data_IF_032104167329
#
_entry.id   IF_032104167329
#
_cell.length_a   1.000
_cell.length_b   1.000
_cell.length_c   1.000
_cell.angle_alpha   90.00
_cell.angle_beta   90.00
_cell.angle_gamma   90.00
#
_symmetry.space_group_name_H-M   'P 1'
#
loop_
_entity.id
_entity.type
_entity.pdbx_description
1 polymer ?
#
# COMPACT_ATOMS: atom_id res chain seq x y z
N UNK A 1 -2.71 -32.62 -17.74
CA UNK A 1 -3.80 -33.19 -16.68
C UNK A 1 -4.26 -31.90 -15.94
N UNK A 2 -5.39 -31.42 -16.02
CA UNK A 2 -6.01 -30.14 -15.96
C UNK A 2 -6.60 -30.14 -14.36
N UNK A 3 -5.77 -28.75 -13.91
CA UNK A 3 -6.50 -28.47 -12.38
C UNK A 3 -7.59 -27.91 -13.00
N UNK A 4 -8.80 -28.80 -11.73
CA UNK A 4 -10.48 -27.98 -11.90
C UNK A 4 -10.24 -26.70 -11.51
N UNK A 5 -10.69 -25.74 -12.75
CA UNK A 5 -10.91 -24.38 -12.63
C UNK A 5 -11.86 -24.24 -11.58
N UNK A 6 -12.44 -23.60 -10.58
CA UNK A 6 -13.59 -23.72 -9.38
C UNK A 6 -14.31 -21.79 -9.96
N UNK A 7 -13.59 -21.54 -10.66
CA UNK A 7 -14.04 -20.54 -11.47
C UNK A 7 -15.18 -20.58 -12.67
N UNK A 8 -14.63 -21.96 -13.01
CA UNK A 8 -15.21 -21.97 -14.28
C UNK A 8 -15.27 -24.05 -13.61
N UNK A 9 -16.11 -24.42 -13.10
CA UNK A 9 -16.63 -25.56 -12.99
C UNK A 9 -17.52 -25.71 -14.05
N UNK A 10 -17.44 -26.59 -14.45
CA UNK A 10 -18.63 -26.48 -16.02
C UNK A 10 -20.14 -26.97 -15.43
N UNK A 11 -20.01 -27.62 -13.92
CA UNK A 11 -21.45 -29.05 -13.90
C UNK A 11 -22.12 -28.01 -12.64
N UNK A 12 -21.51 -27.03 -11.36
CA UNK A 12 -22.15 -26.71 -10.49
C UNK A 12 -23.32 -26.09 -10.75
N UNK A 13 -23.17 -24.93 -11.59
CA UNK A 13 -24.11 -24.60 -12.21
C UNK A 13 -25.25 -25.26 -12.98
N UNK A 14 -25.20 -26.55 -13.52
CA UNK A 14 -25.68 -26.81 -14.35
C UNK A 14 -26.68 -27.86 -13.38
N UNK A 15 -25.97 -28.58 -12.02
CA UNK A 15 -26.94 -29.05 -11.32
C UNK A 15 -27.61 -28.16 -10.12
N UNK A 16 -27.42 -26.98 -10.06
CA UNK A 16 -28.16 -25.94 -9.86
C UNK A 16 -29.57 -25.30 -10.62
N UNK A 17 -29.42 -25.05 -11.60
CA UNK A 17 -30.00 -24.80 -12.61
C UNK A 17 -30.97 -26.08 -12.66
N UNK A 18 -30.29 -27.38 -12.66
CA UNK A 18 -31.54 -28.66 -12.45
C UNK A 18 -32.63 -28.71 -11.66
N UNK A 19 -31.68 -28.27 -10.54
CA UNK A 19 -32.77 -28.36 -9.04
C UNK A 19 -34.05 -27.21 -9.07
N UNK A 20 -33.26 -26.06 -9.38
CA UNK A 20 -34.43 -25.34 -10.00
C UNK A 20 -35.69 -25.11 -10.70
N UNK A 21 -35.08 -25.96 -11.91
CA UNK A 21 -36.49 -26.29 -12.84
C UNK A 21 -37.11 -27.59 -12.37
N UNK A 22 -36.79 -28.70 -11.95
CA UNK A 22 -36.95 -29.93 -10.91
C UNK A 22 -36.70 -31.20 -11.64
N UNK A 23 -36.49 -31.61 -12.09
CA UNK A 23 -35.74 -33.06 -12.74
C UNK A 23 -36.70 -33.44 -13.50
N UNK A 24 -38.14 -33.49 -13.10
CA UNK A 24 -39.38 -33.96 -14.29
C UNK A 24 -39.31 -32.94 -15.62
N UNK A 25 -38.71 -31.61 -15.62
CA UNK A 25 -38.20 -30.82 -16.85
C UNK A 25 -37.05 -30.79 -17.26
N UNK A 26 -36.01 -30.77 -16.62
CA UNK A 26 -34.37 -31.68 -16.80
C UNK A 26 -34.11 -32.61 -16.74
N UNK A 27 -33.58 -33.48 -16.96
CA UNK A 27 -32.28 -34.21 -16.50
C UNK A 27 -31.87 -34.03 -16.25
N UNK A 28 -31.32 -34.63 -15.06
CA UNK A 28 -29.72 -34.26 -14.23
C UNK A 28 -28.39 -34.34 -15.17
N UNK A 29 -27.62 -33.94 -16.14
CA UNK A 29 -26.30 -33.72 -16.31
C UNK A 29 -25.42 -34.16 -15.19
N UNK A 30 -24.58 -35.26 -15.24
CA UNK A 30 -23.66 -35.46 -14.35
C UNK A 30 -22.00 -34.65 -14.82
N UNK A 31 -21.21 -34.06 -14.04
CA UNK A 31 -20.73 -33.64 -14.52
C UNK A 31 -19.24 -34.43 -14.93
N UNK A 32 -18.62 -34.22 -15.99
CA UNK A 32 -17.77 -34.92 -16.65
C UNK A 32 -16.24 -34.53 -16.34
N UNK A 33 -15.83 -34.84 -15.70
CA UNK A 33 -14.69 -34.78 -14.65
C UNK A 33 -14.00 -36.38 -14.76
N UNK A 34 -12.95 -36.40 -14.45
CA UNK A 34 -11.92 -37.63 -14.70
C UNK A 34 -11.67 -37.69 -13.44
N UNK A 35 -10.93 -38.68 -12.73
CA UNK A 35 -10.11 -39.52 -11.24
C UNK A 35 -11.63 -39.72 -10.77
N UNK A 36 -10.98 -39.59 -8.80
CA UNK A 36 -12.09 -40.10 -7.99
C UNK A 36 -13.58 -39.38 -8.30
N UNK A 37 -13.58 -38.61 -8.07
CA UNK A 37 -14.71 -37.66 -8.44
C UNK A 37 -15.73 -38.11 -9.62
N UNK A 38 -14.94 -38.52 -10.79
CA UNK A 38 -15.82 -39.19 -12.33
C UNK A 38 -15.74 -40.56 -12.00
N UNK A 39 -14.89 -41.18 -11.15
CA UNK A 39 -15.57 -43.12 -10.66
C UNK A 39 -16.36 -42.88 -9.94
N UNK A 40 -16.78 -41.95 -8.46
CA UNK A 40 -17.86 -41.83 -7.78
C UNK A 40 -18.93 -41.50 -8.47
N UNK A 41 -19.15 -40.32 -9.84
CA UNK A 41 -19.71 -39.92 -10.45
C UNK A 41 -20.74 -40.97 -11.23
N UNK A 42 -20.12 -41.81 -12.11
CA UNK A 42 -20.33 -42.54 -12.61
C UNK A 42 -20.86 -43.94 -11.86
N UNK A 43 -21.05 -44.20 -10.67
CA UNK A 43 -21.80 -44.80 -10.22
C UNK A 43 -23.51 -44.32 -9.94
N UNK A 44 -23.51 -43.27 -10.06
CA UNK A 44 -24.96 -42.64 -9.66
C UNK A 44 -25.77 -42.90 -11.61
N UNK A 45 -26.85 -43.72 -11.49
CA UNK A 45 -28.04 -43.88 -12.43
C UNK A 45 -29.51 -43.12 -12.31
N UNK A 46 -28.83 -41.73 -13.24
CA UNK A 46 -29.80 -41.07 -13.56
C UNK A 46 -30.95 -41.62 -14.17
N UNK A 47 -31.19 -42.33 -14.46
CA UNK A 47 -32.18 -43.10 -15.16
C UNK A 47 -33.36 -43.44 -13.91
N UNK A 48 -32.79 -44.38 -13.10
CA UNK A 48 -33.15 -44.82 -12.59
C UNK A 48 -33.96 -44.20 -11.25
N UNK A 49 -33.26 -43.00 -10.67
CA UNK A 49 -33.81 -42.45 -9.79
C UNK A 49 -33.16 -40.44 -10.07
N UNK A 50 -33.83 -39.88 -10.96
CA UNK A 50 -33.32 -38.53 -11.20
C UNK A 50 -32.85 -37.57 -9.79
N UNK A 51 -34.06 -37.50 -8.87
CA UNK A 51 -33.83 -36.45 -7.93
C UNK A 51 -32.68 -37.16 -6.89
N UNK A 52 -32.88 -38.21 -6.67
CA UNK A 52 -31.53 -38.74 -5.79
C UNK A 52 -30.46 -39.00 -6.63
N UNK A 53 -30.10 -39.03 -8.17
CA UNK A 53 -28.90 -38.55 -8.83
C UNK A 53 -28.59 -36.86 -9.10
N UNK A 54 -29.26 -36.12 -8.29
CA UNK A 54 -28.90 -34.66 -8.76
C UNK A 54 -28.60 -34.32 -7.40
N UNK A 55 -29.35 -35.07 -6.18
CA UNK A 55 -28.62 -34.41 -4.64
C UNK A 55 -27.52 -35.46 -4.28
N UNK A 56 -26.88 -36.82 -5.13
CA UNK A 56 -25.57 -37.73 -4.83
C UNK A 56 -24.68 -36.73 -5.39
N UNK A 57 -24.70 -36.02 -7.23
CA UNK A 57 -24.05 -35.55 -8.05
C UNK A 57 -23.61 -34.11 -6.97
N UNK A 58 -24.49 -33.39 -6.42
CA UNK A 58 -24.63 -32.53 -5.42
C UNK A 58 -23.70 -32.62 -4.62
N UNK A 59 -24.03 -33.43 -3.81
CA UNK A 59 -23.28 -33.99 -2.44
C UNK A 59 -21.83 -34.08 -2.65
N UNK A 60 -21.26 -35.39 -3.92
CA UNK A 60 -20.05 -35.23 -4.43
C UNK A 60 -19.34 -34.40 -4.44
N UNK A 61 -19.92 -33.16 -5.60
CA UNK A 61 -19.52 -32.24 -5.97
C UNK A 61 -18.82 -31.18 -4.83
N UNK A 62 -20.00 -30.86 -4.25
CA UNK A 62 -19.59 -29.97 -2.78
C UNK A 62 -18.58 -30.80 -2.58
N UNK A 63 -18.30 -31.50 -1.59
CA UNK A 63 -17.78 -32.55 -0.67
C UNK A 63 -16.56 -32.01 -1.56
N UNK A 64 -16.08 -32.40 -2.58
CA UNK A 64 -15.08 -32.73 -3.73
C UNK A 64 -14.43 -30.94 -3.37
N UNK A 65 -15.34 -30.47 -3.72
CA UNK A 65 -15.48 -28.46 -4.22
C UNK A 65 -14.57 -28.19 -2.66
N UNK A 66 -14.81 -28.61 -1.49
CA UNK A 66 -14.57 -28.28 -0.30
C UNK A 66 -12.95 -28.96 0.49
N UNK A 67 -13.45 -30.59 0.29
CA UNK A 67 -12.10 -30.97 0.85
C UNK A 67 -11.21 -31.08 -0.13
N UNK A 68 -11.21 -30.98 -1.44
CA UNK A 68 -10.02 -30.48 -2.49
C UNK A 68 -9.45 -29.32 -2.58
N UNK A 69 -9.79 -28.14 -2.15
CA UNK A 69 -9.89 -26.97 -2.21
C UNK A 69 -8.45 -26.35 -1.61
N UNK A 70 -7.48 -25.73 -2.08
CA UNK A 70 -6.23 -25.65 -1.41
C UNK A 70 -6.10 -23.83 -1.83
N UNK A 71 -5.48 -23.36 -0.79
CA UNK A 71 -5.37 -22.01 -1.06
C UNK A 71 -4.23 -22.07 -2.05
N UNK A 72 -4.99 -20.62 -3.01
CA UNK A 72 -3.66 -20.14 -3.77
C UNK A 72 -2.34 -20.13 -3.32
N UNK A 73 -1.27 -20.44 -4.06
CA UNK A 73 -0.10 -20.40 -3.35
C UNK A 73 0.03 -19.57 -4.34
N UNK A 74 0.47 -18.16 -3.25
CA UNK A 74 1.17 -16.97 -3.48
C UNK A 74 2.50 -17.04 -3.38
N UNK A 75 3.01 -16.44 -4.41
CA UNK A 75 4.31 -16.39 -5.10
C UNK A 75 4.30 -14.83 -4.38
N UNK A 76 3.79 -14.25 -3.53
CA UNK A 76 4.29 -12.64 -2.79
C UNK A 76 5.71 -13.64 -2.02
N UNK A 77 6.66 -12.51 -1.76
CA UNK A 77 7.53 -12.86 -0.60
C UNK A 77 7.31 -13.12 0.77
N UNK A 78 6.99 -13.29 1.30
CA UNK A 78 6.68 -13.50 3.26
C UNK A 78 7.42 -11.96 4.08
N UNK A 79 6.94 -11.60 4.42
CA UNK A 79 7.13 -10.31 5.64
C UNK A 79 7.87 -10.59 6.56
N UNK A 80 8.91 -10.33 6.15
CA UNK A 80 10.41 -10.30 7.17
C UNK A 80 9.88 -10.46 8.58
N UNK A 81 10.21 -11.75 9.46
CA UNK A 81 9.31 -12.33 10.31
C UNK A 81 9.93 -10.68 12.00
N UNK A 82 8.95 -11.48 12.59
CA UNK A 82 8.95 -10.51 13.82
C UNK A 82 9.93 -10.32 14.51
N UNK A 83 10.86 -9.26 15.25
CA UNK A 83 11.43 -9.44 16.31
C UNK A 83 11.28 -10.18 17.29
N UNK A 84 11.71 -11.09 18.13
CA UNK A 84 11.70 -11.45 19.60
C UNK A 84 10.80 -10.46 19.96
N UNK A 85 9.92 -10.92 21.18
CA UNK A 85 9.13 -9.94 21.85
C UNK A 85 10.03 -9.52 23.11
N UNK A 86 9.93 -8.20 23.30
CA UNK A 86 10.80 -7.61 23.92
C UNK A 86 9.93 -7.04 25.24
N UNK A 87 8.98 -7.12 25.71
CA UNK A 87 7.94 -7.20 26.80
C UNK A 87 7.53 -8.37 27.34
N UNK A 88 7.14 -9.30 28.25
CA UNK A 88 6.31 -9.42 28.74
C UNK A 88 4.70 -9.35 28.04
N UNK A 89 3.90 -10.35 28.19
CA UNK A 89 2.59 -10.12 27.55
C UNK A 89 1.93 -9.72 29.02
N UNK A 90 0.58 -9.12 28.77
CA UNK A 90 -0.36 -8.61 29.80
C UNK A 90 -0.86 -10.22 30.49
N UNK A 91 -1.90 -10.44 31.77
CA UNK A 91 -2.00 -11.66 32.01
C UNK A 91 -4.09 -11.90 31.09
N UNK A 92 -4.46 -12.63 31.29
CA UNK A 92 -5.38 -13.46 30.14
C UNK A 92 -6.78 -11.96 30.49
N UNK A 93 -7.02 -12.23 31.74
CA UNK A 93 -8.06 -11.02 32.41
C UNK A 93 -8.17 -9.62 31.92
N UNK A 94 -6.90 -8.98 31.73
CA UNK A 94 -6.31 -7.93 31.43
C UNK A 94 -6.38 -7.46 29.56
N UNK A 95 -5.99 -8.70 29.15
CA UNK A 95 -6.47 -8.46 27.79
C UNK A 95 -7.80 -8.61 27.30
N UNK A 96 -8.67 -9.27 28.24
CA UNK A 96 -9.97 -9.10 27.76
C UNK A 96 -10.63 -8.30 28.16
N UNK A 97 -10.41 -7.55 29.10
CA UNK A 97 -10.86 -6.08 29.58
C UNK A 97 -10.41 -5.00 28.33
N UNK A 98 -9.22 -5.14 27.99
CA UNK A 98 -9.00 -4.35 26.62
C UNK A 98 -10.28 -4.49 25.69
N UNK A 99 -10.27 -5.93 25.13
CA UNK A 99 -11.11 -6.58 24.09
C UNK A 99 -12.25 -5.85 24.12
N UNK A 100 -12.94 -6.04 25.31
CA UNK A 100 -14.12 -5.17 25.83
C UNK A 100 -14.00 -3.58 25.61
N UNK A 101 -12.87 -2.78 26.19
CA UNK A 101 -12.84 -1.71 25.73
C UNK A 101 -12.69 -1.02 24.35
N UNK A 102 -12.01 -1.81 23.32
CA UNK A 102 -12.10 -1.72 22.18
C UNK A 102 -13.39 -1.83 21.38
N UNK A 103 -13.81 -2.97 21.68
CA UNK A 103 -15.49 -3.01 21.27
C UNK A 103 -16.75 -2.27 22.17
N UNK A 104 -16.44 -0.60 22.56
CA UNK A 104 -17.23 -0.04 22.88
C UNK A 104 -17.42 -0.34 24.47
N UNK A 105 -17.28 -1.24 25.13
CA UNK A 105 -17.93 -1.17 26.57
C UNK A 105 -17.02 -0.37 27.40
N UNK A 106 -17.07 1.05 28.39
CA UNK A 106 -16.03 1.18 28.94
C UNK A 106 -15.28 1.57 28.76
N UNK A 107 -15.18 2.79 27.39
CA UNK A 107 -13.97 3.13 26.32
C UNK A 107 -13.31 4.56 27.33
N UNK A 108 -14.17 5.09 28.24
CA UNK A 108 -13.71 5.86 29.11
C UNK A 108 -12.53 5.24 29.88
N UNK A 109 -12.09 4.51 30.31
CA UNK A 109 -11.53 3.53 30.71
C UNK A 109 -10.46 3.06 29.84
N UNK A 110 -9.99 2.97 28.64
CA UNK A 110 -8.93 2.54 27.94
C UNK A 110 -7.74 3.70 28.20
N UNK A 111 -7.73 4.87 28.59
CA UNK A 111 -6.54 5.73 28.35
C UNK A 111 -6.02 5.30 29.93
N UNK A 112 -6.61 4.95 30.55
CA UNK A 112 -6.53 4.61 32.21
C UNK A 112 -6.09 3.53 32.26
N UNK A 113 -6.37 2.54 31.64
CA UNK A 113 -5.95 0.80 31.62
C UNK A 113 -4.66 0.69 30.53
N UNK A 114 -4.36 1.96 29.46
CA UNK A 114 -3.07 1.82 28.83
C UNK A 114 -1.72 2.20 29.78
N UNK A 115 -2.24 3.27 30.54
CA UNK A 115 -1.38 4.00 31.33
C UNK A 115 -0.33 2.80 32.51
N UNK A 116 -1.69 2.31 33.05
CA UNK A 116 -1.87 1.20 33.87
C UNK A 116 -0.80 -0.17 33.29
N UNK A 117 -1.18 -0.27 32.09
CA UNK A 117 -0.16 -1.18 31.67
C UNK A 117 1.17 -0.80 31.79
N UNK A 118 1.26 0.05 31.07
CA UNK A 118 2.78 0.88 30.49
C UNK A 118 3.85 0.89 31.76
N UNK A 119 2.68 1.11 33.24
CA UNK A 119 3.92 1.41 34.58
C UNK A 119 4.66 -0.02 34.80
N UNK A 120 3.56 -1.19 33.94
CA UNK A 120 4.24 -2.65 34.54
C UNK A 120 5.42 -2.87 33.57
N UNK A 121 5.78 -2.31 32.52
CA UNK A 121 6.56 -2.93 32.27
C UNK A 121 5.97 -4.34 31.09
N UNK A 122 4.90 -4.40 30.39
CA UNK A 122 4.23 -4.94 29.87
C UNK A 122 3.32 -4.91 28.26
N UNK A 123 3.61 -5.77 27.51
CA UNK A 123 2.82 -5.20 26.21
C UNK A 123 1.90 -6.26 26.21
N UNK A 124 0.76 -5.16 24.97
CA UNK A 124 -0.93 -5.86 24.99
C UNK A 124 -0.86 -7.65 24.44
N UNK A 125 -1.63 -8.10 24.63
CA UNK A 125 -1.24 -9.46 23.76
C UNK A 125 -1.64 -9.16 22.38
N UNK A 126 -0.84 -10.38 21.35
CA UNK A 126 -0.51 -10.05 19.86
C UNK A 126 -2.00 -9.96 19.19
N UNK A 127 -2.65 -10.84 19.44
CA UNK A 127 -3.90 -10.84 19.11
C UNK A 127 -4.42 -9.64 18.94
N UNK A 128 -4.27 -8.80 19.64
CA UNK A 128 -4.93 -7.48 19.85
C UNK A 128 -4.59 -5.78 18.99
N UNK A 129 -3.41 -6.26 18.75
CA UNK A 129 -2.50 -5.31 17.96
C UNK A 129 -2.98 -4.59 17.02
N UNK A 130 -3.31 -5.34 16.22
CA UNK A 130 -4.01 -4.59 15.23
C UNK A 130 -5.59 -3.67 15.03
N UNK A 131 -6.12 -4.05 15.92
CA UNK A 131 -7.00 -3.36 16.37
C UNK A 131 -7.07 -2.13 17.20
N UNK A 132 -5.71 -2.16 18.22
CA UNK A 132 -5.51 -1.45 19.47
C UNK A 132 -4.49 -0.14 17.88
N UNK A 133 -3.95 -0.12 17.16
CA UNK A 133 -3.08 0.51 16.15
C UNK A 133 -4.11 1.06 15.42
N UNK A 134 -5.26 0.51 14.67
CA UNK A 134 -6.40 0.85 13.73
C UNK A 134 -7.13 1.70 15.42
N UNK A 135 -7.28 1.70 16.47
CA UNK A 135 -7.74 2.76 17.39
C UNK A 135 -6.88 3.97 17.62
N UNK A 136 -5.59 3.54 17.59
CA UNK A 136 -4.34 4.79 17.22
C UNK A 136 -4.09 5.91 16.03
N UNK A 137 -4.20 4.80 14.69
CA UNK A 137 -4.83 5.95 13.91
C UNK A 137 -5.67 6.79 14.00
N UNK A 138 -7.03 6.48 14.97
CA UNK A 138 -8.13 7.15 14.85
C UNK A 138 -8.91 8.55 15.98
N UNK A 139 -7.51 7.84 17.24
CA UNK A 139 -7.54 8.78 18.00
C UNK A 139 -6.04 8.95 18.17
N UNK A 140 -5.80 10.29 18.00
CA UNK A 140 -4.56 10.94 18.03
C UNK A 140 -3.91 10.77 19.63
N UNK A 141 -4.78 11.86 20.64
CA UNK A 141 -4.18 12.12 21.54
C UNK A 141 -3.81 10.24 22.56
N UNK A 142 -4.27 9.50 22.29
CA UNK A 142 -3.92 8.01 22.71
C UNK A 142 -2.59 7.23 22.42
N UNK A 143 -2.19 7.91 21.22
CA UNK A 143 -0.59 7.39 20.39
C UNK A 143 0.40 7.15 21.80
N UNK A 144 0.68 7.86 22.40
CA UNK A 144 1.61 8.16 23.92
C UNK A 144 1.68 6.54 24.06
N UNK A 145 0.28 6.61 24.83
CA UNK A 145 -0.19 5.28 25.36
C UNK A 145 0.34 4.28 24.82
N UNK A 146 -0.35 4.01 23.52
CA UNK A 146 -0.60 2.92 22.60
C UNK A 146 1.24 2.13 22.65
N UNK A 147 1.48 3.46 21.88
CA UNK A 147 3.42 3.19 22.19
C UNK A 147 4.12 2.14 22.96
N UNK A 148 3.87 2.50 24.18
CA UNK A 148 4.57 2.58 25.44
C UNK A 148 3.92 0.85 25.53
N UNK A 149 2.61 -0.04 24.65
CA UNK A 149 2.73 -1.43 25.47
C UNK A 149 2.46 -2.17 24.69
N UNK A 150 2.76 -1.59 23.25
CA UNK A 150 2.80 -2.46 22.10
C UNK A 150 3.59 -3.42 21.48
N UNK A 151 5.16 -3.33 22.32
CA UNK A 151 5.97 -3.67 22.11
C UNK A 151 6.60 -3.85 20.68
N UNK A 152 8.06 -4.54 20.52
CA UNK A 152 8.47 -5.00 19.32
C UNK A 152 7.70 -5.50 18.21
N UNK A 153 6.92 -6.42 18.59
CA UNK A 153 6.06 -7.05 17.31
C UNK A 153 5.34 -5.90 17.09
N UNK A 154 4.29 -5.33 17.77
CA UNK A 154 3.34 -4.17 17.29
C UNK A 154 4.20 -3.10 16.98
N UNK A 155 5.53 -2.29 16.89
CA UNK A 155 5.85 -1.58 15.93
C UNK A 155 6.67 -2.36 14.86
N UNK A 156 6.78 -3.90 14.80
CA UNK A 156 7.31 -4.43 13.73
C UNK A 156 5.72 -4.25 12.60
N UNK A 157 4.48 -4.68 13.30
CA UNK A 157 3.63 -4.79 12.64
C UNK A 157 3.17 -3.52 12.19
N UNK A 158 2.97 -2.62 12.94
CA UNK A 158 2.93 -0.87 12.41
C UNK A 158 3.80 -0.87 11.27
N UNK A 159 5.51 -1.18 10.50
CA UNK A 159 5.62 -1.10 9.79
C UNK A 159 5.16 -1.31 8.16
N UNK A 160 4.20 -2.40 8.44
CA UNK A 160 3.55 -2.91 7.51
C UNK A 160 2.84 -2.13 6.80
N UNK A 161 1.99 -1.56 7.55
CA UNK A 161 0.93 -0.08 6.96
C UNK A 161 0.78 0.92 7.51
N UNK A 162 0.99 2.03 6.66
CA UNK A 162 1.37 3.34 6.66
C UNK A 162 -0.11 3.92 7.57
N UNK A 163 -1.08 3.75 7.49
CA UNK A 163 -1.58 4.56 8.51
C UNK A 163 -0.95 3.93 9.94
N UNK A 164 -0.56 3.44 10.19
CA UNK A 164 0.56 2.79 11.36
C UNK A 164 1.53 3.82 11.91
N UNK A 165 2.01 4.28 10.74
CA UNK A 165 3.37 4.81 11.09
C UNK A 165 3.92 5.78 12.31
N UNK A 166 2.54 5.95 12.72
CA UNK A 166 3.04 6.77 14.64
C UNK A 166 3.82 6.35 15.25
N UNK A 167 3.36 4.55 15.33
CA UNK A 167 3.83 3.20 16.03
C UNK A 167 5.30 2.57 15.52
N UNK A 168 5.78 3.23 14.42
CA UNK A 168 7.16 2.71 14.19
C UNK A 168 8.09 3.22 14.81
N UNK A 169 8.56 4.66 14.78
CA UNK A 169 9.40 5.17 15.90
C UNK A 169 8.79 5.60 17.41
N UNK A 170 8.04 5.57 17.53
CA UNK A 170 6.81 5.88 18.35
C UNK A 170 6.71 7.16 18.30
N UNK A 171 5.97 7.86 19.55
CA UNK A 171 5.68 9.45 19.70
C UNK A 171 6.89 10.42 20.81
N UNK A 172 7.28 11.60 20.55
CA UNK A 172 8.01 11.89 21.25
C UNK A 172 9.21 12.40 19.95
N UNK A 173 9.79 13.97 20.70
CA UNK A 173 11.02 13.81 19.92
C UNK A 173 12.23 13.13 20.23
N UNK A 174 12.41 12.24 19.01
CA UNK A 174 13.66 11.59 19.12
C UNK A 174 14.65 12.51 18.85
N UNK A 175 15.77 11.90 19.64
CA UNK A 175 17.30 13.02 19.30
C UNK A 175 17.92 12.50 18.04
N UNK A 176 18.79 13.28 17.07
CA UNK A 176 18.93 13.32 15.86
C UNK A 176 19.64 11.81 15.77
N UNK A 177 20.64 12.00 16.85
CA UNK A 177 21.99 10.90 16.64
C UNK A 177 21.31 9.51 17.33
N UNK A 178 20.05 9.66 17.31
CA UNK A 178 19.31 8.30 17.85
C UNK A 178 18.70 7.97 16.57
N UNK A 179 18.15 8.87 16.19
CA UNK A 179 17.81 9.15 14.66
C UNK A 179 18.86 8.30 13.73
N UNK A 180 19.73 8.55 13.41
CA UNK A 180 20.74 8.53 12.61
C UNK A 180 21.23 7.04 12.79
N UNK A 181 21.45 6.67 14.15
CA UNK A 181 21.00 5.04 14.52
C UNK A 181 20.59 4.26 13.95
N UNK A 182 19.38 4.93 14.30
CA UNK A 182 17.80 3.90 13.39
C UNK A 182 18.08 3.67 12.23
N UNK A 183 18.81 4.94 11.41
CA UNK A 183 18.83 5.47 9.94
C UNK A 183 20.18 3.97 9.29
N UNK A 184 20.86 3.85 10.21
CA UNK A 184 22.23 2.81 9.59
C UNK A 184 22.08 1.38 9.88
N UNK A 185 20.70 0.59 10.92
CA UNK A 185 20.84 -0.05 11.62
C UNK A 185 19.41 -0.96 11.25
N UNK A 186 18.22 -0.06 10.30
CA UNK A 186 17.02 -0.32 10.66
C UNK A 186 16.48 -0.79 9.83
N UNK A 187 15.36 -1.43 9.78
CA UNK A 187 14.56 -2.07 8.22
C UNK A 187 13.99 -0.91 7.94
N UNK A 188 13.12 -1.11 6.75
CA UNK A 188 13.04 -0.02 5.32
C UNK A 188 11.88 0.37 6.08
N UNK A 189 11.21 0.02 6.71
CA UNK A 189 9.73 0.74 7.50
C UNK A 189 10.61 1.91 8.31
N UNK A 190 11.83 1.21 9.06
CA UNK A 190 12.48 1.91 10.03
C UNK A 190 12.99 2.89 9.60
N UNK A 191 13.76 3.49 8.73
CA UNK A 191 14.34 3.92 8.16
C UNK A 191 13.51 4.93 7.24
N UNK A 192 12.13 4.52 6.43
CA UNK A 192 11.57 5.64 5.80
C UNK A 192 10.63 6.34 6.96
N UNK A 193 10.55 5.97 7.84
CA UNK A 193 10.06 6.87 9.01
C UNK A 193 11.10 7.76 10.07
N UNK A 194 12.57 7.33 9.75
CA UNK A 194 13.63 8.38 10.20
C UNK A 194 13.73 9.11 9.65
N UNK A 195 13.64 9.24 7.81
CA UNK A 195 13.01 9.80 6.89
C UNK A 195 12.41 10.69 7.18
N UNK A 196 11.43 10.71 7.46
CA UNK A 196 9.94 11.89 7.73
C UNK A 196 10.73 12.67 8.48
N UNK A 197 10.64 11.69 9.96
CA UNK A 197 11.40 12.48 10.88
C UNK A 197 12.15 13.25 10.91
N UNK A 198 13.13 13.25 10.52
CA UNK A 198 14.45 13.98 9.66
C UNK A 198 13.47 14.79 9.04
N UNK A 199 13.47 15.10 8.37
CA UNK A 199 12.99 16.08 6.95
C UNK A 199 11.88 17.12 7.49
N UNK A 200 11.52 16.69 8.99
CA UNK A 200 10.40 18.02 9.24
C UNK A 200 11.05 18.76 10.44
N UNK A 201 12.64 17.50 10.90
CA UNK A 201 12.84 18.19 12.65
C UNK A 201 14.66 19.36 11.46
N UNK A 202 15.06 18.74 10.38
CA UNK A 202 16.35 19.42 9.81
C UNK A 202 16.20 18.05 8.27
N UNK A 203 15.71 18.73 7.42
CA UNK A 203 15.97 18.53 6.13
C UNK A 203 17.28 18.52 5.42
N UNK A 204 18.33 18.94 6.02
CA UNK A 204 19.57 19.06 6.02
C UNK A 204 20.24 17.73 5.87
N UNK A 205 20.30 17.13 7.25
CA UNK A 205 20.59 15.74 8.02
C UNK A 205 20.15 14.89 7.51
N UNK A 206 18.67 14.76 6.90
CA UNK A 206 17.99 13.27 6.28
C UNK A 206 18.61 13.38 4.90
N UNK A 207 18.65 14.48 3.81
CA UNK A 207 19.45 14.35 2.40
C UNK A 207 20.73 13.98 2.90
N UNK A 208 21.84 14.59 3.77
CA UNK A 208 23.08 14.18 4.07
C UNK A 208 22.51 12.51 3.81
N UNK A 209 21.81 12.33 5.57
CA UNK A 209 21.71 10.70 5.71
C UNK A 209 21.83 9.60 4.61
N UNK A 210 20.63 10.55 3.33
CA UNK A 210 20.05 9.52 2.40
C UNK A 210 21.53 9.58 0.91
N UNK A 211 21.65 10.90 1.06
CA UNK A 211 22.84 11.20 0.00
C UNK A 211 24.36 9.89 0.37
N UNK A 212 24.64 9.69 1.86
CA UNK A 212 25.75 9.20 2.03
C UNK A 212 25.38 7.50 1.32
N UNK A 213 24.17 7.13 1.89
CA UNK A 213 24.05 5.46 1.25
C UNK A 213 23.01 5.35 0.09
N UNK A 214 22.72 6.58 -0.43
CA UNK A 214 22.09 6.18 -1.93
C UNK A 214 22.99 5.39 -3.20
N UNK A 215 24.24 5.07 -3.21
CA UNK A 215 24.49 4.11 -4.39
C UNK A 215 24.39 2.48 -3.45
N UNK A 216 24.38 2.35 -2.35
CA UNK A 216 23.94 0.70 -2.10
C UNK A 216 22.26 0.86 -2.00
N UNK A 217 21.61 1.42 -1.79
CA UNK A 217 20.12 1.53 -1.40
C UNK A 217 19.61 0.85 -2.97
N UNK A 218 18.79 0.08 -2.54
CA UNK A 218 17.99 -1.11 -3.84
C UNK A 218 16.68 0.06 -4.51
N UNK A 219 16.08 -0.61 -5.39
CA UNK A 219 15.69 0.88 -6.78
C UNK A 219 13.85 0.88 -5.87
N UNK A 220 13.65 0.41 -5.45
CA UNK A 220 12.12 0.24 -4.41
C UNK A 220 12.33 1.30 -3.17
N UNK A 221 13.36 1.12 -2.90
CA UNK A 221 13.75 2.02 -1.52
C UNK A 221 14.09 3.61 -1.72
N UNK A 222 14.57 3.60 -2.71
CA UNK A 222 14.91 5.02 -3.67
C UNK A 222 13.99 5.81 -4.03
N UNK A 223 13.49 5.06 -4.46
CA UNK A 223 12.04 5.41 -4.82
C UNK A 223 11.16 6.54 -3.74
N UNK A 224 11.14 5.10 -2.80
CA UNK A 224 10.14 5.66 -1.15
C UNK A 224 11.04 6.45 -0.71
N UNK A 225 12.31 6.33 -0.45
CA UNK A 225 13.10 7.74 0.23
C UNK A 225 12.75 8.73 -0.07
N UNK A 226 12.92 9.07 -1.37
CA UNK A 226 12.64 10.50 -2.16
C UNK A 226 11.49 10.89 -2.47
N UNK A 227 10.98 10.07 -2.37
CA UNK A 227 9.04 10.73 -1.84
C UNK A 227 8.69 11.48 -0.71
N UNK A 228 9.78 11.44 0.67
CA UNK A 228 9.46 11.77 1.92
C UNK A 228 10.33 13.37 1.62
N UNK A 229 11.17 13.77 0.68
CA UNK A 229 11.43 15.10 -0.08
C UNK A 229 10.81 16.13 0.12
N UNK A 230 9.48 15.95 -0.08
CA UNK A 230 7.93 16.35 -0.11
C UNK A 230 8.15 17.20 0.97
N UNK A 231 8.12 16.81 1.90
CA UNK A 231 8.65 17.57 3.36
C UNK A 231 9.49 18.10 3.84
N UNK A 232 9.50 19.76 3.71
CA UNK A 232 11.22 20.59 3.43
C UNK A 232 11.37 20.54 2.35
N UNK A 233 11.21 20.66 1.08
CA UNK A 233 11.59 20.55 0.29
C UNK A 233 12.20 22.43 -0.25
N UNK A 234 13.51 22.31 -0.23
CA UNK A 234 13.85 23.28 -0.39
C UNK A 234 15.21 23.67 -2.13
N UNK A 235 15.93 24.73 -2.10
CA UNK A 235 17.44 24.37 -3.24
C UNK A 235 18.19 23.85 -2.84
N UNK A 236 18.38 23.53 -1.25
CA UNK A 236 19.56 22.95 -0.43
C UNK A 236 19.04 21.37 -1.37
N UNK A 237 18.39 20.84 -1.36
CA UNK A 237 18.32 19.98 -2.26
C UNK A 237 18.56 19.32 -3.88
N UNK A 238 18.17 20.61 -4.19
CA UNK A 238 18.78 20.34 -5.92
C UNK A 238 19.67 19.74 -6.27
N UNK A 239 21.16 20.17 -5.79
CA UNK A 239 22.33 19.07 -6.27
C UNK A 239 21.96 17.49 -5.96
N UNK A 240 21.31 16.92 -4.76
CA UNK A 240 21.49 15.65 -5.26
C UNK A 240 20.19 15.54 -5.93
N UNK A 241 19.01 16.04 -6.21
CA UNK A 241 17.99 15.36 -6.60
C UNK A 241 18.67 15.92 -8.14
N UNK A 242 19.68 16.54 -8.46
CA UNK A 242 19.72 16.84 -9.75
C UNK A 242 20.72 15.44 -10.54
N UNK A 243 21.59 14.85 -9.33
CA UNK A 243 22.45 13.74 -9.54
C UNK A 243 21.38 12.50 -10.03
N UNK A 244 20.42 12.38 -8.86
CA UNK A 244 19.44 11.57 -8.95
C UNK A 244 18.68 11.21 -10.29
N UNK A 245 18.81 12.19 -10.63
CA UNK A 245 18.39 12.03 -12.40
C UNK A 245 18.94 11.25 -13.54
N UNK A 246 20.51 11.11 -12.79
CA UNK A 246 21.20 9.99 -14.29
C UNK A 246 20.88 8.87 -13.12
N UNK A 247 20.07 8.09 -12.24
CA UNK A 247 19.38 7.06 -11.97
C UNK A 247 18.70 6.10 -13.33
N UNK A 248 19.76 5.07 -13.40
CA UNK A 248 19.40 3.98 -14.56
C UNK A 248 17.94 3.68 -13.90
N UNK A 249 17.04 3.40 -12.98
CA UNK A 249 15.34 3.22 -12.68
C UNK A 249 14.70 4.15 -13.94
N UNK A 250 13.62 4.27 -13.89
CA UNK A 250 12.73 5.25 -14.57
C UNK A 250 11.83 5.83 -13.10
N UNK A 251 11.46 4.78 -12.79
CA UNK A 251 10.74 5.08 -11.25
C UNK A 251 11.62 6.13 -10.56
N UNK A 252 13.02 6.14 -10.07
CA UNK A 252 13.70 7.36 -9.50
C UNK A 252 13.97 8.08 -10.24
N UNK A 253 14.12 8.21 -11.12
CA UNK A 253 14.29 9.74 -12.14
C UNK A 253 13.00 10.18 -12.38
N UNK A 254 11.85 9.81 -12.25
CA UNK A 254 10.76 10.47 -12.16
C UNK A 254 10.47 11.36 -10.59
N UNK A 255 10.56 10.08 -9.72
CA UNK A 255 10.75 10.93 -8.28
C UNK A 255 11.61 12.02 -8.25
N UNK A 256 12.50 12.05 -8.97
CA UNK A 256 13.33 13.10 -8.77
C UNK A 256 12.94 14.65 -9.55
N UNK A 257 12.47 14.01 -10.56
CA UNK A 257 11.99 15.41 -11.19
C UNK A 257 10.62 15.92 -10.62
N UNK A 258 10.03 14.78 -10.50
CA UNK A 258 9.14 15.35 -9.79
C UNK A 258 9.29 16.84 -9.02
N UNK A 259 9.99 16.25 -8.18
CA UNK A 259 10.15 17.32 -6.52
C UNK A 259 11.18 18.03 -7.27
N UNK A 260 11.76 18.47 -7.98
CA UNK A 260 12.66 19.26 -9.03
C UNK A 260 11.53 20.49 -9.33
N UNK A 261 10.72 19.52 -10.20
CA UNK A 261 9.48 20.47 -10.97
C UNK A 261 9.18 21.41 -9.86
N UNK A 262 8.91 21.03 -8.42
CA UNK A 262 8.05 22.19 -7.64
C UNK A 262 9.25 23.13 -7.15
N UNK A 263 10.50 23.03 -7.77
CA UNK A 263 11.37 24.44 -7.46
C UNK A 263 11.41 25.12 -8.48
N UNK A 264 11.00 26.11 -8.99
CA UNK A 264 11.12 26.95 -10.10
C UNK A 264 12.44 27.56 -10.64
N UNK A 265 13.49 27.66 -9.41
CA UNK A 265 14.74 27.84 -9.95
C UNK A 265 15.68 26.74 -9.93
N UNK A 266 15.08 25.24 -10.14
CA UNK A 266 15.81 24.13 -10.14
C UNK A 266 16.35 24.12 -11.82
N UNK A 267 17.65 23.36 -11.90
CA UNK A 267 18.03 23.14 -13.03
C UNK A 267 17.48 22.49 -14.00
N UNK A 268 16.63 21.79 -13.32
CA UNK A 268 15.85 20.79 -14.49
C UNK A 268 14.27 21.86 -14.92
N UNK A 269 13.93 22.76 -13.64
CA UNK A 269 12.96 23.47 -14.39
C UNK A 269 13.14 24.71 -15.56
N UNK A 270 14.26 25.07 -14.92
CA UNK A 270 15.04 25.77 -16.51
C UNK A 270 15.00 24.97 -17.53
N UNK A 271 15.62 24.34 -17.35
CA UNK A 271 16.03 23.38 -19.02
C UNK A 271 13.98 22.81 -19.21
N UNK A 272 13.55 22.80 -18.31
CA UNK A 272 11.87 22.54 -19.08
C UNK A 272 11.33 24.19 -19.40
N UNK A 273 11.93 25.30 -18.88
CA UNK A 273 10.91 26.58 -19.40
C UNK A 273 12.04 26.65 -20.10
N UNK A 274 13.06 26.88 -20.64
CA UNK A 274 14.14 27.07 -21.77
C UNK A 274 13.64 26.01 -23.06
N UNK A 275 13.03 24.58 -22.78
CA UNK A 275 12.40 23.92 -24.06
C UNK A 275 10.75 24.17 -24.47
N UNK A 276 10.37 24.81 -23.56
CA UNK A 276 8.94 25.20 -23.76
C UNK A 276 8.68 26.30 -24.25
N UNK A 277 9.60 27.24 -24.25
CA UNK A 277 9.39 28.53 -24.42
C UNK A 277 9.24 29.09 -25.84
N UNK A 278 10.11 27.73 -26.82
CA UNK A 278 9.92 28.28 -28.11
C UNK A 278 8.45 27.56 -28.77
N UNK A 279 7.88 26.46 -28.00
CA UNK A 279 6.64 25.85 -28.40
C UNK A 279 5.47 26.68 -27.74
N UNK A 280 5.62 28.01 -27.03
CA UNK A 280 4.13 28.30 -26.51
C UNK A 280 4.21 29.92 -27.14
N UNK A 281 3.10 29.82 -27.97
CA UNK A 281 2.54 31.28 -28.58
C UNK A 281 1.02 31.59 -27.37
N UNK A 282 1.72 32.78 -26.91
CA UNK A 282 0.69 33.82 -26.26
C UNK A 282 -0.11 34.54 -27.36
N UNK A 283 -1.14 34.85 -27.99
CA UNK A 283 -2.26 35.71 -28.35
C UNK A 283 -2.68 36.31 -27.23
N UNK A 284 -3.04 37.80 -26.66
CA UNK A 284 -3.27 38.30 -26.10
C UNK A 284 -4.75 38.96 -26.22
N UNK A 285 -5.82 38.90 -25.78
CA UNK A 285 -7.10 38.82 -26.29
C UNK A 285 -7.42 40.55 -26.42
N UNK A 286 -7.57 40.89 -27.50
CA UNK A 286 -7.70 42.19 -28.24
C UNK A 286 -9.32 42.77 -27.90
N UNK A 287 -9.88 43.88 -27.18
CA UNK A 287 -11.28 44.06 -27.28
C UNK A 287 -11.52 45.76 -27.58
N UNK A 288 -12.37 46.29 -27.47
CA UNK A 288 -12.95 47.66 -27.78
C UNK A 288 -12.72 48.32 -26.06
N UNK A 289 -12.12 49.28 -26.05
CA UNK A 289 -12.28 49.65 -24.52
C UNK A 289 -13.65 50.41 -24.10
N UNK A 290 -14.76 50.57 -25.20
CA UNK A 290 -15.78 51.99 -24.95
C UNK A 290 -16.92 50.75 -25.77
N UNK A 291 -18.42 51.06 -24.74
CA UNK A 291 -19.40 50.42 -24.88
C UNK A 291 -19.62 50.39 -26.36
N UNK A 292 -20.18 49.89 -27.11
CA UNK A 292 -21.34 50.07 -28.72
C UNK A 292 -19.90 49.72 -29.77
N UNK A 293 -18.57 48.93 -29.96
CA UNK A 293 -18.44 48.81 -31.31
C UNK A 293 -17.29 47.46 -31.16
N UNK A 294 -17.38 46.45 -31.05
CA UNK A 294 -16.06 45.89 -31.71
C UNK A 294 -16.05 44.45 -31.28
N UNK A 295 -15.39 42.79 -32.04
CA UNK A 295 -15.37 41.99 -31.28
C UNK A 295 -14.41 41.71 -30.50
N UNK A 296 -14.70 41.32 -29.18
CA UNK A 296 -13.67 40.69 -28.20
C UNK A 296 -12.96 39.65 -28.86
N UNK A 297 -11.36 39.62 -29.39
CA UNK A 297 -10.75 38.05 -29.54
C UNK A 297 -10.80 37.81 -28.25
N UNK A 298 -10.82 36.56 -27.64
CA UNK A 298 -10.11 35.79 -26.22
C UNK A 298 -8.85 35.75 -26.46
N UNK A 299 -8.25 35.57 -25.07
CA UNK A 299 -6.98 35.21 -25.43
C UNK A 299 -6.95 33.82 -25.81
N UNK A 300 -5.52 33.20 -26.28
CA UNK A 300 -5.75 32.20 -26.82
C UNK A 300 -3.78 31.68 -26.52
N UNK A 301 -3.69 31.03 -25.46
CA UNK A 301 -2.60 30.04 -25.64
C UNK A 301 -2.16 28.72 -26.71
N UNK A 302 -1.22 28.84 -27.95
CA UNK A 302 -1.28 28.11 -28.54
C UNK A 302 -0.19 27.21 -28.20
N UNK A 303 -0.54 25.81 -27.94
CA UNK A 303 1.07 24.85 -27.60
C UNK A 303 1.46 24.17 -28.40
N UNK A 304 2.52 23.98 -29.13
CA UNK A 304 3.50 23.21 -30.37
C UNK A 304 3.61 21.84 -29.64
N UNK A 305 4.17 21.43 -30.06
CA UNK A 305 4.61 20.04 -29.72
C UNK A 305 5.97 19.76 -30.55
N UNK A 306 7.08 19.25 -29.75
CA UNK A 306 8.31 18.81 -30.21
C UNK A 306 8.70 17.83 -30.95
N UNK A 307 9.60 18.44 -32.31
CA UNK A 307 9.34 17.10 -33.38
C UNK A 307 10.68 16.15 -32.81
N UNK A 308 11.39 16.54 -32.03
CA UNK A 308 11.93 15.29 -31.74
C UNK A 308 12.66 14.70 -30.14
N UNK A 309 12.70 13.95 -29.83
CA UNK A 309 13.03 13.27 -28.27
C UNK A 309 15.08 13.46 -28.28
N UNK A 310 15.29 14.43 -27.27
CA UNK A 310 16.82 14.16 -27.29
C UNK A 310 16.90 13.46 -26.02
N UNK A 311 17.74 12.98 -25.94
CA UNK A 311 18.23 11.83 -24.64
C UNK A 311 18.21 12.69 -23.17
N UNK A 312 18.47 13.60 -23.76
CA UNK A 312 18.43 14.53 -22.08
C UNK A 312 17.22 14.44 -21.79
N UNK A 313 15.93 14.42 -22.05
CA UNK A 313 14.82 14.35 -22.07
C UNK A 313 14.43 12.94 -21.16
N UNK A 314 14.87 12.30 -21.82
CA UNK A 314 14.58 10.50 -20.81
C UNK A 314 15.53 11.15 -19.35
N UNK A 315 16.95 11.72 -19.36
CA UNK A 315 17.49 11.94 -18.05
C UNK A 315 16.24 12.81 -17.48
N UNK A 316 15.74 13.59 -18.04
CA UNK A 316 14.88 14.64 -17.17
C UNK A 316 13.42 14.12 -16.62
N UNK A 317 13.20 12.65 -17.12
CA UNK A 317 11.92 11.93 -16.90
C UNK A 317 11.08 12.01 -17.58
N UNK A 318 11.09 12.53 -19.25
CA UNK A 318 10.24 12.52 -19.91
C UNK A 318 10.26 10.96 -20.47
N UNK A 319 9.35 10.62 -20.77
CA UNK A 319 9.47 9.06 -21.63
C UNK A 319 8.85 9.14 -22.42
N UNK A 320 9.49 8.46 -23.50
CA UNK A 320 8.77 8.29 -24.92
C UNK A 320 7.61 7.30 -24.56
N UNK A 321 6.11 7.35 -25.21
CA UNK A 321 5.16 6.99 -25.36
C UNK A 321 5.60 6.00 -26.97
#
# INVERSE_FOLDING_TARGET
>A
MGALDTTRAPDWADLVATALLGTDRRTPALPAVGGALGALLGQIDVSADPPGALLGAAAAVALYGRAGWLPPRSLAQPFPPAPPDDLPTCGTTAGQYLSQMLAGKHRAALPEWLAALATTGRAVPPTILQLLLDHGHANKELRPQIVAVIGARGRWLAGLNANWDYAVLGEGETPREELIALWETGTRAVRLAVLIRLRAADSNAARAALAATWASEKVDERAAFLETFASGLSMADEPFLEQVLDDRSERVRKAAAGLLAILPESRLSQRMLARLSPLLRWTPGVGPQLPGGGKIKKPALEVLLPEEYEPTMQRDGIVRK
#
